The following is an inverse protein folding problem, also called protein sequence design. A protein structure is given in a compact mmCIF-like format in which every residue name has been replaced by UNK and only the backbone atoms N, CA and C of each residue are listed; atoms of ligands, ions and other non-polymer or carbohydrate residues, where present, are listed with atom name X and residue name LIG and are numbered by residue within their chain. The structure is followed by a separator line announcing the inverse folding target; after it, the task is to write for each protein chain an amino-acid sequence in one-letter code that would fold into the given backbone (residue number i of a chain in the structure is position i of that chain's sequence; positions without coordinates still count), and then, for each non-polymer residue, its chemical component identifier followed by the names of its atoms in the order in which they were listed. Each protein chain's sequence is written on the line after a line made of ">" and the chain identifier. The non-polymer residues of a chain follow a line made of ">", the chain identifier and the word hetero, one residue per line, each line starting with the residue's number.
data_IF_370916566690
#
_entry.id   IF_370916566690
#
_cell.length_a   1.000
_cell.length_b   1.000
_cell.length_c   1.000
_cell.angle_alpha   90.00
_cell.angle_beta   90.00
_cell.angle_gamma   90.00
#
_symmetry.space_group_name_H-M   'P 1'
#
loop_
_entity.id
_entity.type
_entity.pdbx_description
1 polymer ?
#
# COMPACT_ATOMS: atom_id res chain seq x y z
N UNK A 1 16.58 45.05 -21.45
CA UNK A 1 16.72 44.15 -21.94
C UNK A 1 17.56 42.54 -21.57
N UNK A 2 18.15 42.57 -20.82
CA UNK A 2 19.40 41.60 -20.71
C UNK A 2 18.53 40.48 -19.31
N UNK A 3 18.03 41.58 -18.65
CA UNK A 3 17.24 40.81 -17.51
C UNK A 3 15.75 40.03 -18.43
N UNK A 4 15.45 40.06 -19.10
CA UNK A 4 14.70 39.09 -20.34
C UNK A 4 15.02 38.06 -20.23
N UNK A 5 16.42 38.00 -20.87
CA UNK A 5 17.11 36.91 -21.17
C UNK A 5 16.80 36.06 -20.12
N UNK A 6 17.45 36.45 -19.09
CA UNK A 6 17.44 35.66 -17.21
C UNK A 6 16.67 35.14 -16.75
N UNK A 7 15.42 35.84 -16.91
CA UNK A 7 13.94 35.16 -16.07
C UNK A 7 13.90 34.44 -17.35
N UNK A 8 13.76 34.48 -18.50
CA UNK A 8 13.07 33.58 -19.61
C UNK A 8 13.80 31.96 -19.25
N UNK A 9 15.51 32.02 -19.17
CA UNK A 9 15.94 30.72 -18.70
C UNK A 9 15.42 30.37 -17.59
N UNK A 10 15.53 31.13 -16.62
CA UNK A 10 15.03 30.58 -14.81
C UNK A 10 13.86 30.10 -14.68
N UNK A 11 12.75 30.77 -15.77
CA UNK A 11 11.31 30.17 -15.89
C UNK A 11 11.52 28.61 -16.50
N UNK A 12 12.19 28.26 -17.59
CA UNK A 12 12.28 26.96 -18.23
C UNK A 12 13.06 26.13 -17.20
N UNK A 13 13.99 26.27 -16.35
CA UNK A 13 14.86 25.50 -16.06
C UNK A 13 13.22 24.97 -14.77
N UNK A 14 12.64 25.57 -14.08
CA UNK A 14 11.63 25.22 -13.11
C UNK A 14 10.79 24.53 -13.76
N UNK A 15 10.70 25.08 -14.83
CA UNK A 15 9.21 23.79 -15.68
C UNK A 15 10.11 22.53 -15.59
N UNK A 16 11.09 22.23 -16.20
CA UNK A 16 11.73 21.01 -16.26
C UNK A 16 11.67 19.90 -14.80
N UNK A 17 12.39 20.97 -13.95
CA UNK A 17 12.76 20.21 -12.60
C UNK A 17 11.01 19.73 -12.00
N UNK A 18 10.00 20.42 -12.06
CA UNK A 18 8.72 19.85 -11.58
C UNK A 18 8.47 18.63 -12.84
N UNK A 19 8.29 18.77 -14.44
CA UNK A 19 8.52 17.41 -14.75
C UNK A 19 9.08 16.36 -14.53
N UNK A 20 10.26 16.63 -13.74
CA UNK A 20 11.09 15.54 -14.20
C UNK A 20 10.80 14.83 -12.55
N UNK A 21 10.15 15.52 -11.43
CA UNK A 21 9.82 14.77 -10.60
C UNK A 21 8.05 13.95 -10.46
N UNK A 22 7.88 14.56 -11.62
CA UNK A 22 6.59 13.91 -11.98
C UNK A 22 6.20 12.67 -12.46
N UNK A 23 7.54 12.52 -13.74
CA UNK A 23 7.77 11.10 -14.33
C UNK A 23 8.48 9.87 -13.38
N UNK A 24 9.17 10.62 -12.21
CA UNK A 24 9.84 10.30 -11.61
C UNK A 24 8.97 8.69 -10.48
N UNK A 25 8.08 9.63 -9.89
CA UNK A 25 7.08 9.06 -9.47
C UNK A 25 5.83 8.04 -9.72
N UNK A 26 5.31 8.26 -11.05
CA UNK A 26 4.92 7.67 -12.07
C UNK A 26 5.71 6.27 -12.42
N UNK A 27 7.18 5.75 -12.49
CA UNK A 27 7.60 5.03 -13.02
C UNK A 27 7.61 4.06 -12.11
N UNK A 28 8.07 4.97 -10.77
CA UNK A 28 7.96 3.58 -9.05
C UNK A 28 6.93 3.43 -9.62
N UNK A 29 5.63 4.19 -9.46
CA UNK A 29 4.48 3.29 -8.93
C UNK A 29 3.72 2.28 -10.17
N UNK A 30 4.78 2.47 -10.91
CA UNK A 30 4.22 1.34 -12.41
C UNK A 30 5.19 -0.16 -12.43
N UNK A 31 6.41 0.39 -11.41
CA UNK A 31 7.22 -0.81 -11.41
C UNK A 31 6.93 -1.31 -10.14
N UNK A 32 7.02 -0.54 -8.96
CA UNK A 32 7.22 -1.30 -7.65
C UNK A 32 6.06 -0.67 -6.78
N UNK A 33 5.13 -1.55 -6.15
CA UNK A 33 4.37 -1.58 -5.16
C UNK A 33 4.81 -1.46 -3.71
N UNK A 34 5.32 -0.34 -3.16
CA UNK A 34 6.37 -0.37 -2.13
C UNK A 34 5.46 -1.25 -1.03
N UNK A 35 5.91 -1.44 0.98
CA UNK A 35 5.10 -2.31 1.48
C UNK A 35 4.50 -1.60 2.26
N UNK A 36 4.15 -0.23 2.13
CA UNK A 36 3.42 1.23 3.22
C UNK A 36 2.44 0.88 1.92
N UNK A 37 2.30 0.99 0.76
CA UNK A 37 0.93 1.02 -0.06
C UNK A 37 0.51 -0.72 0.06
N UNK A 38 0.83 -1.58 0.26
CA UNK A 38 0.63 -2.68 -0.01
C UNK A 38 -0.58 -2.98 1.26
N UNK A 39 0.30 -2.22 2.99
CA UNK A 39 -0.46 -2.39 3.81
C UNK A 39 -1.40 -1.61 4.21
N UNK A 40 -1.57 -0.55 3.28
CA UNK A 40 -2.65 0.48 3.40
C UNK A 40 -3.28 -0.09 2.62
N UNK A 41 -3.47 -1.03 1.49
CA UNK A 41 -4.70 -1.71 0.88
C UNK A 41 -5.07 -3.19 1.32
N UNK A 42 -4.10 -3.39 2.38
CA UNK A 42 -5.01 -4.82 2.77
C UNK A 42 -5.79 -4.42 4.11
N UNK A 43 -5.68 -3.15 4.41
CA UNK A 43 -5.89 -2.77 5.80
C UNK A 43 -7.55 -2.28 5.35
N UNK A 44 -7.55 -1.73 4.34
CA UNK A 44 -8.53 -1.43 3.44
C UNK A 44 -9.49 -2.12 2.81
N UNK A 45 -9.26 -3.23 2.33
CA UNK A 45 -9.77 -4.43 1.94
C UNK A 45 -10.50 -5.52 3.15
N UNK A 46 -9.63 -5.39 4.27
CA UNK A 46 -10.43 -5.57 5.40
C UNK A 46 -11.25 -4.86 6.74
N UNK A 47 -11.08 -3.68 6.68
CA UNK A 47 -11.86 -3.03 7.06
C UNK A 47 -13.16 -2.98 6.18
N UNK A 48 -13.38 -3.11 4.79
CA UNK A 48 -14.42 -2.91 4.01
C UNK A 48 -15.46 -4.43 4.31
N UNK A 49 -14.51 -5.41 4.28
CA UNK A 49 -15.37 -6.86 4.34
C UNK A 49 -15.94 -7.06 5.60
N UNK A 50 -17.37 -6.98 4.93
CA UNK A 50 -18.05 -7.50 7.01
C UNK A 50 -17.60 -8.57 7.87
N UNK A 51 -17.20 -9.38 7.12
CA UNK A 51 -16.46 -11.02 8.06
C UNK A 51 -15.20 -10.22 9.01
N UNK A 52 -14.70 -9.45 8.45
CA UNK A 52 -12.97 -9.07 8.86
C UNK A 52 -13.84 -7.54 9.69
N UNK A 53 -14.40 -6.94 9.04
CA UNK A 53 -14.47 -5.74 9.80
C UNK A 53 -14.58 -4.77 11.18
N UNK A 54 -15.18 -6.18 11.98
CA UNK A 54 -15.13 -5.96 13.22
C UNK A 54 -14.19 -6.36 13.96
N UNK A 55 -12.76 -6.46 13.79
CA UNK A 55 -11.75 -7.31 14.81
C UNK A 55 -10.49 -6.40 13.99
N UNK A 56 -10.36 -6.18 15.25
CA UNK A 56 -8.27 -5.55 15.25
C UNK A 56 -7.56 -6.11 14.56
N UNK A 57 -7.18 -5.99 13.29
CA UNK A 57 -5.93 -7.18 12.59
C UNK A 57 -4.89 -6.06 12.38
N UNK A 58 -3.99 -6.73 12.88
CA UNK A 58 -2.82 -5.80 12.71
C UNK A 58 -1.73 -6.38 11.38
N UNK A 59 -1.63 -5.37 10.39
CA UNK A 59 -1.33 -5.63 9.01
C UNK A 59 0.06 -5.20 8.60
N UNK A 60 1.21 -5.93 8.90
CA UNK A 60 2.40 -5.30 8.85
C UNK A 60 3.42 -6.37 7.18
N UNK A 61 3.56 -5.37 6.10
CA UNK A 61 4.54 -5.99 5.23
C UNK A 61 6.21 -5.32 5.27
N UNK A 62 6.48 -6.38 4.68
CA UNK A 62 8.12 -6.60 4.56
C UNK A 62 8.74 -7.38 3.52
N UNK A 63 8.43 -6.30 2.53
CA UNK A 63 9.07 -7.10 1.01
C UNK A 63 8.45 -7.68 0.19
N UNK A 64 7.48 -7.73 0.48
CA UNK A 64 6.10 -8.10 -0.01
C UNK A 64 5.24 -8.83 0.57
N UNK A 65 5.49 -9.44 1.66
CA UNK A 65 5.31 -10.34 2.44
C UNK A 65 4.39 -9.83 3.64
N UNK A 66 3.01 -10.12 3.71
CA UNK A 66 2.42 -9.63 4.41
C UNK A 66 1.93 -10.53 5.32
N UNK A 67 2.28 -9.82 6.96
CA UNK A 67 1.89 -10.64 8.03
C UNK A 67 0.17 -9.96 9.17
N UNK A 68 -0.89 -10.84 9.01
CA UNK A 68 -1.74 -10.67 9.78
C UNK A 68 -1.75 -11.10 11.20
N UNK A 69 -2.15 -10.19 12.23
CA UNK A 69 -1.86 -10.48 13.25
C UNK A 69 -3.06 -10.09 14.21
N UNK A 70 -3.91 -10.55 15.59
CA UNK A 70 -5.04 -10.69 15.54
C UNK A 70 -5.55 -11.49 16.20
N UNK A 71 -6.70 -11.39 17.24
CA UNK A 71 -7.93 -12.36 17.16
C UNK A 71 -9.13 -12.28 16.64
N UNK A 72 -9.78 -13.13 15.75
CA UNK A 72 -10.73 -13.70 14.97
C UNK A 72 -11.83 -14.69 15.75
N UNK A 73 -12.76 -14.38 15.87
CA UNK A 73 -13.72 -15.57 15.92
C UNK A 73 -13.79 -16.95 15.49
N UNK A 74 -13.49 -17.33 14.16
CA UNK A 74 -13.70 -18.29 13.68
C UNK A 74 -12.54 -19.05 12.61
N UNK A 75 -12.45 -20.22 12.02
CA UNK A 75 -11.51 -20.30 10.97
C UNK A 75 -12.08 -19.55 9.68
N UNK A 76 -13.06 -19.65 9.57
CA UNK A 76 -13.82 -19.42 8.37
C UNK A 76 -13.06 -17.49 8.51
N UNK A 77 -13.35 -16.64 9.36
CA UNK A 77 -12.97 -15.35 9.33
C UNK A 77 -10.88 -15.20 9.04
N UNK A 78 -10.41 -16.09 9.37
CA UNK A 78 -9.03 -16.01 9.17
C UNK A 78 -9.01 -16.35 8.17
N UNK A 79 -9.53 -17.19 7.50
CA UNK A 79 -9.15 -17.73 6.17
C UNK A 79 -9.92 -16.22 4.96
N UNK A 80 -10.75 -15.88 5.96
CA UNK A 80 -11.38 -14.62 4.34
C UNK A 80 -10.05 -13.73 5.08
N UNK A 81 -9.19 -13.18 5.88
CA UNK A 81 -8.53 -11.84 6.10
C UNK A 81 -7.24 -12.60 4.92
N UNK A 82 -6.94 -13.95 5.15
CA UNK A 82 -6.09 -14.11 4.32
C UNK A 82 -5.99 -14.26 2.83
N UNK A 83 -7.33 -14.76 2.44
CA UNK A 83 -8.03 -14.87 0.83
C UNK A 83 -8.27 -12.88 0.42
N UNK A 84 -7.86 -12.22 1.22
CA UNK A 84 -8.66 -10.61 0.77
C UNK A 84 -6.97 -9.88 1.03
N UNK A 85 -5.80 -10.76 1.96
CA UNK A 85 -4.41 -10.11 1.41
C UNK A 85 -4.00 -10.47 0.28
N UNK A 86 -4.12 -11.80 -0.16
CA UNK A 86 -3.01 -12.34 -1.02
C UNK A 86 -4.02 -11.78 -2.19
N UNK A 87 -5.29 -10.73 -2.52
CA UNK A 87 -5.83 -10.27 -3.43
C UNK A 87 -5.35 -9.04 -3.95
N UNK A 88 -4.42 -8.47 -2.91
CA UNK A 88 -3.78 -7.33 -3.12
C UNK A 88 -2.58 -7.54 -3.97
N UNK A 89 -2.63 -6.36 -5.06
CA UNK A 89 -1.44 -6.19 -5.48
C UNK A 89 -0.23 -6.08 -5.33
N UNK A 90 0.89 -7.06 -5.53
CA UNK A 90 2.09 -6.91 -5.05
C UNK A 90 2.99 -7.32 -3.64
N UNK A 91 1.25 -8.57 -3.48
CA UNK A 91 1.71 -9.38 -2.69
C UNK A 91 2.24 -10.80 -2.71
N UNK A 92 3.55 -10.92 -2.37
CA UNK A 92 4.20 -12.29 -2.74
C UNK A 92 3.49 -13.66 -2.14
N UNK A 93 3.80 -12.79 -0.94
CA UNK A 93 3.25 -13.94 0.42
C UNK A 93 2.59 -13.45 1.50
N UNK A 94 1.57 -14.36 2.35
CA UNK A 94 0.72 -14.01 3.37
C UNK A 94 1.39 -14.53 3.94
N UNK A 95 1.27 -14.56 5.57
CA UNK A 95 2.02 -15.10 6.84
C UNK A 95 0.38 -14.78 7.57
N UNK A 96 -0.06 -15.53 7.74
CA UNK A 96 -1.33 -15.43 8.67
C UNK A 96 -1.64 -16.08 10.32
N UNK A 97 -1.09 -15.09 11.06
CA UNK A 97 -1.15 -15.27 12.31
C UNK A 97 -1.74 -15.33 13.63
N UNK A 98 -3.24 -15.05 12.77
CA UNK A 98 -4.31 -14.67 13.33
C UNK A 98 -4.77 -15.82 14.03
N UNK A 99 -5.25 -15.60 15.27
CA UNK A 99 -5.57 -16.22 16.37
C UNK A 99 -6.76 -16.28 16.26
N UNK A 100 -7.54 -17.56 16.53
CA UNK A 100 -8.71 -17.82 16.47
C UNK A 100 -9.41 -17.80 18.17
N UNK A 101 -10.09 -17.52 18.65
CA UNK A 101 -10.56 -16.90 20.13
C UNK A 101 -12.14 -16.89 19.92
N UNK A 102 -12.48 -18.37 20.32
CA UNK A 102 -14.05 -18.94 20.75
C UNK A 102 -13.92 -18.50 22.31
N UNK A 103 -15.52 -18.05 22.27
CA UNK A 103 -15.68 -18.06 23.97
C UNK A 103 -15.95 -19.25 24.64
#
# INVERSE_FOLDING_TARGET
>A
MRHRKYIAIFTCLLSLALAGCAADTKERAGEYIDDTSITTRVKTKLFDDPQTSGFAITVTTFKGTVQLSGFVSDEKEKGRAEELAKAVPGVKEVKNNLIVKTK
#
